data_IF_157110952435
#
_entry.id   IF_157110952435
#
_cell.length_a   1.000
_cell.length_b   1.000
_cell.length_c   1.000
_cell.angle_alpha   90.00
_cell.angle_beta   90.00
_cell.angle_gamma   90.00
#
_symmetry.space_group_name_H-M   'P 1'
#
loop_
_entity.id
_entity.type
_entity.pdbx_description
1 polymer ?
#
# COMPACT_ATOMS: atom_id res chain seq x y z
N UNK A 1 -113.68 -45.67 1.56
CA UNK A 1 -112.34 -45.80 1.06
C UNK A 1 -112.18 -45.04 2.88
N UNK A 2 -111.71 -44.81 3.76
CA UNK A 2 -111.60 -43.73 4.68
C UNK A 2 -110.44 -43.23 4.72
N UNK A 3 -110.01 -41.98 4.35
CA UNK A 3 -109.01 -40.96 4.24
C UNK A 3 -107.89 -41.30 5.18
N UNK A 4 -107.20 -41.46 5.25
CA UNK A 4 -105.93 -41.64 6.40
C UNK A 4 -105.27 -39.83 6.64
N UNK A 5 -105.99 -39.87 7.76
CA UNK A 5 -105.54 -38.11 7.81
C UNK A 5 -104.67 -38.02 8.84
N UNK A 6 -103.58 -37.65 7.94
CA UNK A 6 -102.08 -37.57 8.42
C UNK A 6 -101.96 -36.91 9.60
N UNK A 7 -101.94 -37.22 11.61
CA UNK A 7 -101.54 -36.80 12.06
C UNK A 7 -99.83 -36.07 11.87
N UNK A 8 -100.18 -35.12 12.17
CA UNK A 8 -98.51 -34.13 12.35
C UNK A 8 -97.75 -34.70 13.26
N UNK A 9 -96.70 -35.56 13.26
CA UNK A 9 -95.60 -36.08 13.65
C UNK A 9 -94.41 -34.66 14.50
N UNK A 10 -95.19 -34.39 15.86
CA UNK A 10 -94.91 -32.90 16.03
C UNK A 10 -92.93 -33.27 16.40
N UNK A 11 -92.91 -34.89 16.75
CA UNK A 11 -90.96 -34.75 16.94
C UNK A 11 -90.39 -34.66 15.98
N UNK A 12 -91.18 -35.06 14.93
CA UNK A 12 -90.45 -35.31 13.39
C UNK A 12 -89.92 -33.11 13.13
N UNK A 13 -91.52 -32.52 13.11
CA UNK A 13 -91.98 -31.01 13.46
C UNK A 13 -90.46 -30.26 13.49
N UNK A 14 -90.20 -30.94 15.00
CA UNK A 14 -89.27 -30.11 16.01
C UNK A 14 -87.91 -30.67 15.51
N UNK A 15 -87.67 -31.74 14.46
CA UNK A 15 -86.20 -31.69 14.70
C UNK A 15 -86.17 -31.42 13.36
N UNK A 16 -87.15 -31.29 11.94
CA UNK A 16 -87.04 -31.04 10.79
C UNK A 16 -86.48 -29.04 11.08
N UNK A 17 -87.27 -28.68 11.89
CA UNK A 17 -86.88 -27.19 12.48
C UNK A 17 -85.79 -27.26 12.64
N UNK A 18 -85.23 -27.62 14.11
CA UNK A 18 -83.68 -27.81 14.52
C UNK A 18 -82.96 -27.79 13.16
N UNK A 19 -83.23 -28.55 12.15
CA UNK A 19 -81.98 -28.98 11.20
C UNK A 19 -81.97 -27.54 10.30
N UNK A 20 -83.08 -27.19 10.17
CA UNK A 20 -82.98 -26.13 8.98
C UNK A 20 -82.51 -24.79 9.63
N UNK A 21 -82.98 -24.53 10.95
CA UNK A 21 -82.08 -23.64 11.93
C UNK A 21 -80.45 -23.19 11.90
N UNK A 22 -80.36 -24.64 11.98
CA UNK A 22 -78.68 -25.40 11.90
C UNK A 22 -78.15 -24.53 10.88
N UNK A 23 -78.52 -25.03 9.27
CA UNK A 23 -78.31 -25.25 7.89
C UNK A 23 -78.36 -23.71 7.44
N UNK A 24 -79.22 -22.48 8.31
CA UNK A 24 -79.15 -21.77 8.29
C UNK A 24 -77.85 -20.95 8.88
N UNK A 25 -78.09 -20.99 9.86
CA UNK A 25 -77.02 -20.59 10.54
C UNK A 25 -75.66 -20.53 9.78
N UNK A 26 -75.45 -22.13 10.05
CA UNK A 26 -74.28 -22.17 9.19
C UNK A 26 -73.71 -21.53 7.91
N UNK A 27 -74.55 -21.68 7.03
CA UNK A 27 -74.78 -20.74 5.65
C UNK A 27 -74.63 -18.90 6.08
N UNK A 28 -74.83 -18.81 6.97
CA UNK A 28 -74.51 -16.93 7.26
C UNK A 28 -73.32 -17.28 7.86
N UNK A 29 -72.42 -18.52 8.43
CA UNK A 29 -71.09 -18.43 8.73
C UNK A 29 -70.61 -18.39 7.50
N UNK A 30 -70.77 -19.24 7.24
CA UNK A 30 -69.80 -19.38 5.48
C UNK A 30 -69.90 -18.58 4.57
N UNK A 31 -71.33 -18.06 4.53
CA UNK A 31 -71.06 -17.01 3.55
C UNK A 31 -70.09 -15.37 4.13
N UNK A 32 -70.30 -15.32 5.32
CA UNK A 32 -70.16 -13.96 5.97
C UNK A 32 -68.17 -13.56 6.81
N UNK A 33 -67.93 -14.94 7.23
CA UNK A 33 -67.03 -15.25 8.23
C UNK A 33 -65.18 -15.43 7.41
N UNK A 34 -65.32 -16.00 6.24
CA UNK A 34 -64.25 -16.11 5.51
C UNK A 34 -63.85 -14.59 5.01
N UNK A 35 -65.00 -13.80 4.29
CA UNK A 35 -64.93 -12.83 4.05
C UNK A 35 -64.70 -11.80 4.91
N UNK A 36 -64.99 -11.45 6.57
CA UNK A 36 -64.77 -10.72 6.97
C UNK A 36 -62.75 -11.17 7.56
N UNK A 37 -62.55 -12.55 7.27
CA UNK A 37 -61.01 -13.00 7.84
C UNK A 37 -60.44 -12.66 6.97
N UNK A 38 -60.60 -12.72 5.66
CA UNK A 38 -59.71 -12.45 4.32
C UNK A 38 -59.56 -10.82 4.64
N UNK A 39 -60.22 -9.63 4.93
CA UNK A 39 -60.49 -8.51 4.63
C UNK A 39 -59.05 -8.20 5.84
N UNK A 40 -59.60 -8.56 7.23
CA UNK A 40 -58.70 -8.25 8.24
C UNK A 40 -57.44 -8.74 8.15
N UNK A 41 -57.65 -9.60 7.38
CA UNK A 41 -55.65 -10.73 6.77
C UNK A 41 -55.11 -9.13 5.81
N UNK A 42 -55.96 -8.90 4.87
CA UNK A 42 -55.62 -7.84 3.65
C UNK A 42 -55.51 -6.66 4.21
N UNK A 43 -56.17 -6.11 5.33
CA UNK A 43 -56.05 -4.92 6.05
C UNK A 43 -54.57 -5.02 7.37
N UNK A 44 -54.25 -6.25 7.69
CA UNK A 44 -52.99 -6.47 8.55
C UNK A 44 -51.89 -6.50 7.65
N UNK A 45 -51.72 -7.07 6.07
CA UNK A 45 -50.40 -6.95 5.21
C UNK A 45 -50.28 -5.72 4.89
N UNK A 46 -51.73 -4.77 4.80
CA UNK A 46 -51.75 -3.36 4.11
C UNK A 46 -50.50 -2.48 5.14
N UNK A 47 -50.77 -2.70 6.67
CA UNK A 47 -50.29 -1.63 7.84
C UNK A 47 -48.91 -2.73 7.93
N UNK A 48 -48.92 -3.68 7.96
CA UNK A 48 -47.48 -4.29 8.45
C UNK A 48 -46.46 -4.41 8.00
N UNK A 49 -46.47 -4.55 6.12
CA UNK A 49 -45.79 -4.78 5.30
C UNK A 49 -44.98 -3.31 4.74
N UNK A 50 -45.38 -2.58 4.27
CA UNK A 50 -44.87 -1.38 4.20
C UNK A 50 -43.75 -0.64 5.46
N UNK A 51 -43.80 -0.64 6.59
CA UNK A 51 -42.78 -0.63 7.58
C UNK A 51 -41.42 -1.73 7.72
N UNK A 52 -41.99 -2.77 7.53
CA UNK A 52 -41.40 -3.94 7.52
C UNK A 52 -40.21 -4.00 6.56
N UNK A 53 -40.38 -3.60 4.90
CA UNK A 53 -39.94 -3.26 4.01
C UNK A 53 -39.22 -2.16 4.23
N UNK A 54 -39.46 -0.66 4.59
CA UNK A 54 -38.48 0.09 4.94
C UNK A 54 -37.29 -0.03 5.40
N UNK A 55 -37.77 -1.04 6.62
CA UNK A 55 -36.67 -1.30 7.79
C UNK A 55 -35.49 -2.32 7.03
N UNK A 56 -36.10 -3.17 6.58
CA UNK A 56 -35.32 -4.08 5.58
C UNK A 56 -34.51 -3.13 4.37
N UNK A 57 -34.70 -2.43 3.96
CA UNK A 57 -33.57 -1.28 3.01
C UNK A 57 -33.11 -0.42 4.12
N UNK A 58 -33.27 -0.83 5.30
CA UNK A 58 -32.53 0.95 5.79
C UNK A 58 -31.42 -0.38 6.68
N UNK A 59 -31.46 -1.24 6.82
CA UNK A 59 -30.49 -2.37 6.98
C UNK A 59 -29.39 -3.23 6.29
N UNK A 60 -29.97 -3.10 5.10
CA UNK A 60 -29.38 -3.07 3.85
C UNK A 60 -28.31 -2.53 3.73
N UNK A 61 -28.86 -1.26 3.60
CA UNK A 61 -27.70 -0.31 3.42
C UNK A 61 -27.01 0.19 5.02
N UNK A 62 -27.36 0.08 5.85
CA UNK A 62 -26.24 0.21 7.06
C UNK A 62 -25.32 -1.72 6.70
N UNK A 63 -25.83 -2.66 6.45
CA UNK A 63 -24.86 -3.49 6.25
C UNK A 63 -23.84 -2.89 4.71
N UNK A 64 -24.02 -2.23 3.69
CA UNK A 64 -22.93 -2.01 3.13
C UNK A 64 -22.48 -0.83 3.26
N UNK A 65 -22.46 -0.17 4.36
CA UNK A 65 -21.68 0.96 4.67
C UNK A 65 -20.68 0.09 5.95
N UNK A 66 -21.07 -0.55 6.59
CA UNK A 66 -20.28 -1.49 7.60
C UNK A 66 -19.40 -2.25 6.94
N UNK A 67 -19.80 -2.97 6.00
CA UNK A 67 -18.45 -3.61 4.71
C UNK A 67 -17.86 -2.83 3.91
N UNK A 68 -18.05 -1.37 4.00
CA UNK A 68 -17.23 -0.37 3.27
C UNK A 68 -16.04 0.07 4.75
N UNK A 69 -16.66 0.21 5.79
CA UNK A 69 -15.68 0.55 7.27
C UNK A 69 -14.53 -0.76 7.42
N UNK A 70 -15.11 -1.81 6.97
CA UNK A 70 -14.41 -3.22 7.28
C UNK A 70 -13.26 -3.01 6.24
N UNK A 71 -13.49 -2.92 5.24
CA UNK A 71 -12.27 -2.42 3.89
C UNK A 71 -11.25 -1.50 4.23
N UNK A 72 -11.92 -0.31 4.65
CA UNK A 72 -11.40 0.58 5.11
C UNK A 72 -10.24 0.59 6.20
N UNK A 73 -11.17 -0.37 7.07
CA UNK A 73 -9.86 -1.09 8.26
C UNK A 73 -8.90 -1.64 8.37
N UNK A 74 -8.83 -2.78 7.30
CA UNK A 74 -8.39 -3.88 6.46
C UNK A 74 -6.99 -3.34 5.83
N UNK A 75 -7.51 -2.42 4.95
CA UNK A 75 -6.48 -1.86 3.97
C UNK A 75 -5.53 -1.06 4.57
N UNK A 76 -6.40 -0.04 6.33
CA UNK A 76 -5.22 0.78 7.03
C UNK A 76 -4.07 -0.28 7.39
N UNK A 77 -4.95 -1.60 8.12
CA UNK A 77 -3.78 -2.37 8.97
C UNK A 77 -2.56 -2.74 7.85
N UNK A 78 -3.48 -3.22 6.76
CA UNK A 78 -2.00 -4.02 5.61
C UNK A 78 -1.11 -2.76 5.54
N UNK A 79 -1.79 -1.14 5.04
CA UNK A 79 -0.82 -0.21 4.76
C UNK A 79 0.16 -0.03 6.21
N UNK A 80 -0.19 -0.18 7.40
CA UNK A 80 0.70 -0.23 8.78
C UNK A 80 1.39 -1.08 8.68
N UNK A 81 1.46 -2.78 8.62
CA UNK A 81 2.17 -3.58 8.36
C UNK A 81 3.05 -3.65 6.72
N UNK A 82 2.48 -3.05 6.04
CA UNK A 82 4.27 -3.02 5.12
C UNK A 82 5.04 -1.79 5.27
N UNK A 83 4.44 -0.52 6.41
CA UNK A 83 5.48 -0.09 6.81
C UNK A 83 5.96 -0.26 7.98
N UNK A 84 6.19 -1.19 8.35
CA UNK A 84 6.62 -2.21 9.93
C UNK A 84 7.37 -2.71 8.80
N UNK A 85 7.38 -3.61 7.73
CA UNK A 85 8.16 -4.35 6.76
C UNK A 85 9.41 -3.33 6.25
N UNK A 86 9.26 -1.93 6.08
CA UNK A 86 10.03 -1.15 5.72
C UNK A 86 11.39 -0.69 6.27
N UNK A 87 11.42 -1.14 7.39
CA UNK A 87 12.25 -0.86 8.50
C UNK A 87 13.61 -0.92 8.12
N UNK A 88 13.47 -2.17 7.86
CA UNK A 88 15.00 -2.89 7.58
C UNK A 88 15.74 -1.45 6.23
N UNK A 89 14.88 -1.47 5.58
CA UNK A 89 15.02 -0.70 4.05
C UNK A 89 15.80 0.47 4.89
N UNK A 90 14.85 1.39 5.69
CA UNK A 90 15.38 2.31 6.21
C UNK A 90 16.68 2.38 7.06
N UNK A 91 16.87 0.72 7.25
CA UNK A 91 18.15 1.04 8.45
C UNK A 91 19.09 0.66 7.43
N UNK A 92 19.01 0.11 6.51
CA UNK A 92 20.28 -0.08 5.26
C UNK A 92 20.44 1.42 4.92
N UNK A 93 19.64 2.10 4.66
CA UNK A 93 19.51 3.41 3.72
C UNK A 93 20.60 4.35 4.83
N UNK A 94 19.84 4.35 6.57
CA UNK A 94 21.01 4.74 7.31
C UNK A 94 22.41 4.38 7.10
N UNK A 95 22.58 3.24 7.43
CA UNK A 95 24.41 2.89 7.27
C UNK A 95 24.73 2.97 6.30
N UNK A 96 24.24 2.55 4.86
CA UNK A 96 24.55 3.60 3.50
C UNK A 96 24.75 4.96 3.35
N UNK A 97 24.30 6.04 4.54
CA UNK A 97 24.92 6.89 4.73
C UNK A 97 26.35 7.48 5.55
N UNK A 98 25.69 6.44 6.77
CA UNK A 98 27.28 6.49 7.40
C UNK A 98 27.98 6.37 7.12
N UNK A 99 27.81 5.20 5.82
CA UNK A 99 29.53 5.17 5.50
C UNK A 99 30.25 5.67 4.50
N UNK A 100 28.97 5.99 3.48
CA UNK A 100 29.30 7.51 2.60
C UNK A 100 29.77 8.72 3.41
N UNK A 101 29.64 9.05 4.61
CA UNK A 101 29.76 10.22 5.85
C UNK A 101 31.58 9.86 5.63
N UNK A 102 31.99 8.35 6.07
CA UNK A 102 33.25 7.80 6.67
C UNK A 102 33.80 8.03 5.23
N UNK A 103 33.37 7.42 4.36
CA UNK A 103 34.37 7.47 3.26
C UNK A 103 34.76 9.18 2.54
N UNK A 104 33.76 9.97 2.94
CA UNK A 104 34.58 11.42 2.42
C UNK A 104 35.23 11.94 3.28
N UNK A 105 35.16 11.34 4.57
CA UNK A 105 36.01 11.75 5.78
C UNK A 105 37.52 11.70 5.68
N UNK A 106 37.64 10.25 4.83
CA UNK A 106 38.85 9.28 4.63
C UNK A 106 39.54 10.03 3.47
N UNK A 107 39.05 10.34 2.49
CA UNK A 107 38.95 11.04 1.38
C UNK A 107 39.42 12.15 1.74
N UNK A 108 38.84 12.89 2.67
CA UNK A 108 39.60 14.21 2.29
C UNK A 108 40.80 14.55 3.34
N UNK A 109 41.35 13.53 4.06
CA UNK A 109 42.33 13.15 5.37
C UNK A 109 43.47 12.94 4.12
N UNK A 110 43.15 11.74 3.35
CA UNK A 110 43.91 11.47 2.17
C UNK A 110 44.54 12.73 1.47
N UNK A 111 43.42 12.98 0.94
CA UNK A 111 43.92 14.51 0.49
C UNK A 111 44.98 15.68 0.85
N UNK A 112 44.85 15.83 2.16
CA UNK A 112 45.05 16.77 3.05
C UNK A 112 46.70 16.25 3.18
N UNK A 113 46.74 15.00 3.39
CA UNK A 113 48.31 14.45 3.20
C UNK A 113 49.10 13.89 1.95
N UNK A 114 48.01 14.07 0.85
CA UNK A 114 49.01 14.28 -0.68
C UNK A 114 49.64 15.36 -0.51
N UNK A 115 48.22 16.73 -0.67
CA UNK A 115 48.61 18.02 -0.30
C UNK A 115 50.02 18.38 0.25
N UNK A 116 50.25 18.11 1.65
CA UNK A 116 51.23 17.97 2.46
C UNK A 116 52.90 17.01 1.83
N UNK A 117 52.12 15.88 1.16
CA UNK A 117 53.75 15.63 0.57
C UNK A 117 54.60 16.23 -0.85
N UNK A 118 53.34 16.48 -1.42
CA UNK A 118 53.34 17.21 -2.91
C UNK A 118 53.95 18.64 -2.51
N UNK A 119 53.59 19.06 -1.53
CA UNK A 119 54.17 20.75 -0.98
C UNK A 119 55.74 20.03 -0.48
N UNK A 120 55.98 19.30 0.12
CA UNK A 120 57.38 18.87 0.76
C UNK A 120 57.86 18.64 -0.54
N UNK A 121 57.81 18.57 -1.24
CA UNK A 121 58.49 17.56 -2.24
C UNK A 121 58.72 18.87 -3.40
N UNK A 122 58.12 19.73 -3.51
CA UNK A 122 57.93 20.75 -4.33
C UNK A 122 59.34 21.84 -3.45
N UNK A 123 59.00 21.77 -2.11
CA UNK A 123 60.14 22.31 -1.16
C UNK A 123 61.62 21.96 -1.30
N UNK A 124 61.70 20.48 -1.21
CA UNK A 124 63.17 19.26 -1.63
C UNK A 124 63.31 20.08 -2.90
N UNK A 125 62.71 19.77 -4.58
CA UNK A 125 62.87 20.21 -5.12
C UNK A 125 63.21 21.84 -5.37
N UNK A 126 62.85 22.47 -4.85
CA UNK A 126 63.47 24.03 -4.81
C UNK A 126 64.68 24.22 -4.32
N UNK A 127 64.78 23.54 -3.21
CA UNK A 127 66.02 23.64 -2.23
C UNK A 127 67.34 22.93 -2.98
N UNK A 128 66.91 21.68 -4.11
CA UNK A 128 68.01 21.24 -4.93
C UNK A 128 68.23 22.04 -5.35
N UNK A 129 67.16 22.76 -6.36
CA UNK A 129 68.16 23.31 -7.28
C UNK A 129 67.91 24.70 -7.23
N UNK A 130 67.90 25.52 -5.82
CA UNK A 130 68.50 26.36 -5.74
C UNK A 130 70.12 26.22 -5.58
N UNK A 131 70.41 25.11 -5.36
CA UNK A 131 72.29 24.24 -4.94
C UNK A 131 72.91 24.07 -6.48
N UNK A 132 72.10 23.88 -7.96
CA UNK A 132 72.49 23.59 -8.73
C UNK A 132 73.09 24.92 -9.24
N UNK A 133 74.51 25.32 -9.27
CA UNK A 133 75.27 26.59 -10.37
C UNK A 133 74.65 26.98 -11.41
N UNK A 134 73.72 28.30 -11.26
CA UNK A 134 73.23 28.47 -12.30
C UNK A 134 74.39 27.83 -13.62
N UNK A 135 73.47 27.37 -14.82
CA UNK A 135 74.44 26.93 -16.20
C UNK A 135 74.87 28.33 -17.04
N UNK A 136 75.51 29.25 -16.34
CA UNK A 136 75.82 30.51 -16.69
C UNK A 136 77.22 30.89 -17.45
N UNK A 137 77.84 29.74 -16.41
CA UNK A 137 79.13 29.92 -16.87
C UNK A 137 80.01 28.27 -16.90
N UNK A 138 79.62 27.75 -18.07
CA UNK A 138 80.00 27.09 -19.22
C UNK A 138 79.98 26.76 -20.35
N UNK A 139 81.87 26.74 -20.66
CA UNK A 139 81.93 26.83 -22.72
C UNK A 139 80.03 26.70 -23.11
N UNK A 140 79.88 27.53 -24.17
CA UNK A 140 78.47 26.75 -24.73
C UNK A 140 77.88 25.81 -25.07
N UNK A 141 79.99 24.76 -25.66
CA UNK A 141 79.30 23.45 -26.39
C UNK A 141 79.08 22.28 -24.99
N UNK A 142 79.15 22.58 -23.54
CA UNK A 142 78.73 21.31 -22.63
C UNK A 142 77.70 22.00 -22.27
N UNK A 143 76.95 22.84 -22.21
CA UNK A 143 75.46 23.72 -21.66
C UNK A 143 74.43 22.84 -23.03
N UNK A 144 74.27 23.07 -23.95
CA UNK A 144 73.90 22.03 -24.89
C UNK A 144 73.46 20.79 -24.34
N UNK A 145 74.70 19.97 -24.23
CA UNK A 145 75.13 18.69 -23.94
C UNK A 145 73.92 18.34 -22.77
N UNK A 146 74.11 19.03 -21.60
CA UNK A 146 73.57 19.17 -20.26
C UNK A 146 72.15 19.59 -20.70
N UNK A 147 71.65 20.29 -21.26
CA UNK A 147 69.97 20.58 -21.69
C UNK A 147 69.52 19.60 -22.27
N UNK A 148 70.33 18.69 -23.49
CA UNK A 148 69.88 17.70 -24.15
C UNK A 148 69.80 16.98 -23.50
N UNK A 149 70.59 16.51 -22.24
CA UNK A 149 70.36 15.32 -21.33
C UNK A 149 69.42 15.65 -20.45
N UNK A 150 68.99 16.83 -19.50
CA UNK A 150 68.11 16.95 -19.15
C UNK A 150 66.77 17.21 -19.77
N UNK A 151 66.61 16.84 -21.15
CA UNK A 151 65.45 17.23 -22.07
C UNK A 151 65.15 15.74 -22.18
N UNK A 152 66.17 14.95 -22.26
CA UNK A 152 65.99 13.74 -22.49
C UNK A 152 65.64 12.65 -21.51
N UNK A 153 66.42 13.23 -20.18
CA UNK A 153 65.59 12.30 -18.95
C UNK A 153 64.54 12.49 -19.02
N UNK A 154 64.02 13.79 -18.85
CA UNK A 154 62.38 14.42 -18.35
C UNK A 154 61.78 13.73 -19.34
N UNK A 155 61.95 13.92 -20.38
CA UNK A 155 61.33 12.81 -21.72
C UNK A 155 60.77 11.32 -21.28
N UNK A 156 62.18 10.72 -20.94
CA UNK A 156 62.33 9.13 -20.10
C UNK A 156 61.17 9.16 -18.80
N UNK A 157 61.22 10.40 -18.19
CA UNK A 157 60.43 10.28 -17.10
C UNK A 157 59.06 10.37 -17.13
N UNK A 158 58.62 11.14 -17.77
CA UNK A 158 56.75 11.58 -18.04
C UNK A 158 56.49 10.12 -18.91
N UNK A 159 57.63 9.40 -19.33
CA UNK A 159 57.00 8.33 -20.13
C UNK A 159 56.80 7.24 -19.46
N UNK A 160 57.54 6.91 -18.20
CA UNK A 160 57.90 6.10 -16.96
C UNK A 160 56.49 6.32 -16.08
N UNK A 161 55.91 7.55 -16.44
CA UNK A 161 54.72 8.13 -15.23
C UNK A 161 53.55 7.42 -16.11
N UNK A 162 53.36 7.84 -17.78
CA UNK A 162 52.55 7.24 -17.99
C UNK A 162 52.40 4.96 -18.20
N UNK A 163 53.50 5.12 -18.25
CA UNK A 163 53.53 3.38 -17.86
C UNK A 163 52.70 3.10 -17.17
N UNK A 164 53.03 3.80 -16.16
CA UNK A 164 52.49 2.99 -14.40
C UNK A 164 51.22 3.45 -14.42
N UNK A 165 50.46 4.72 -15.10
CA UNK A 165 49.02 4.60 -14.87
C UNK A 165 48.64 4.00 -15.87
N UNK A 166 48.76 2.88 -16.78
CA UNK A 166 47.90 2.10 -17.65
C UNK A 166 48.26 0.59 -17.16
N UNK A 167 48.86 0.60 -16.39
CA UNK A 167 49.26 -0.55 -15.72
C UNK A 167 48.03 -0.93 -14.28
N UNK A 168 47.83 -0.12 -13.58
CA UNK A 168 46.83 0.16 -12.83
C UNK A 168 45.25 0.24 -12.82
N UNK A 169 44.78 0.38 -14.27
CA UNK A 169 43.69 0.46 -14.98
C UNK A 169 43.33 -1.31 -15.72
N UNK A 170 44.00 -2.45 -15.37
CA UNK A 170 43.49 -3.49 -15.78
C UNK A 170 43.21 -4.53 -14.14
#
# INVERSE_FOLDING_TARGET
>A
MAAKVYQSDQELETRVKKATERISENMHIVANEPSLAFYRLQEHVRKALPPMVEKRVEVLALQQQLLGRCYDVEYAVSAIKTMHGAGKSFENTLEFIKNAIFFKQQLKYEEQRRHKKDSNRDSVYKRLSAHIPTLDHLPDEISDVVRETANRVESMMNHARHSSETQKSN
#
